data_IF_342183437887
#
_entry.id   IF_342183437887
#
_cell.length_a   1.000
_cell.length_b   1.000
_cell.length_c   1.000
_cell.angle_alpha   90.00
_cell.angle_beta   90.00
_cell.angle_gamma   90.00
#
_symmetry.space_group_name_H-M   'P 1'
#
loop_
_entity.id
_entity.type
_entity.pdbx_description
1 polymer ?
#
# COMPACT_ATOMS: atom_id res chain seq x y z
N UNK A 1 -85.35 19.89 32.47
CA UNK A 1 -83.95 18.86 32.74
C UNK A 1 -83.25 18.97 31.76
N UNK A 2 -82.24 19.44 31.60
CA UNK A 2 -81.53 19.55 30.51
C UNK A 2 -80.36 18.04 30.47
N UNK A 3 -79.75 17.56 29.89
CA UNK A 3 -78.88 16.99 29.76
C UNK A 3 -78.28 17.40 28.99
N UNK A 4 -76.61 17.81 29.72
CA UNK A 4 -75.57 17.89 28.90
C UNK A 4 -74.71 16.42 28.58
N UNK A 5 -74.67 16.52 27.66
CA UNK A 5 -73.79 14.90 27.15
C UNK A 5 -72.18 15.22 26.95
N UNK A 6 -71.33 14.78 27.35
CA UNK A 6 -70.17 15.25 27.64
C UNK A 6 -69.04 14.31 26.54
N UNK A 7 -68.89 14.50 24.92
CA UNK A 7 -68.24 13.54 24.02
C UNK A 7 -66.82 13.83 24.90
N UNK A 8 -66.13 12.58 24.93
CA UNK A 8 -64.72 12.27 25.71
C UNK A 8 -64.11 12.38 23.94
N UNK A 9 -63.36 13.22 23.71
CA UNK A 9 -62.39 13.09 22.84
C UNK A 9 -61.13 11.91 23.06
N UNK A 10 -60.76 10.97 22.65
CA UNK A 10 -59.58 10.39 23.04
C UNK A 10 -58.62 10.89 20.91
N UNK A 11 -57.71 11.19 22.23
CA UNK A 11 -56.68 11.78 21.54
C UNK A 11 -55.50 10.54 21.45
N UNK A 12 -55.13 9.93 20.13
CA UNK A 12 -54.56 8.82 20.19
C UNK A 12 -53.20 9.71 20.07
N UNK A 13 -52.32 9.80 20.49
CA UNK A 13 -50.69 10.18 20.42
C UNK A 13 -50.61 9.01 19.60
N UNK A 14 -50.17 9.16 18.52
CA UNK A 14 -49.22 7.87 17.46
C UNK A 14 -48.05 8.14 17.96
N UNK A 15 -47.40 7.36 18.98
CA UNK A 15 -45.55 7.81 19.05
C UNK A 15 -44.83 7.47 18.16
N UNK A 16 -44.34 8.18 17.29
CA UNK A 16 -43.31 7.37 16.17
C UNK A 16 -42.27 7.13 16.91
N UNK A 17 -42.40 5.74 17.33
CA UNK A 17 -41.20 4.91 17.84
C UNK A 17 -39.75 5.57 16.75
N UNK A 18 -38.81 5.94 17.23
CA UNK A 18 -37.87 6.65 16.72
C UNK A 18 -36.99 5.74 16.85
N UNK A 19 -36.35 4.49 16.13
CA UNK A 19 -35.96 3.49 16.59
C UNK A 19 -34.22 3.58 16.89
N UNK A 20 -34.06 3.58 17.74
CA UNK A 20 -32.83 4.04 18.93
C UNK A 20 -31.55 2.99 18.76
N UNK A 21 -30.53 3.42 18.40
CA UNK A 21 -29.50 2.21 18.08
C UNK A 21 -29.00 2.22 19.75
N UNK A 22 -28.86 1.09 20.34
CA UNK A 22 -28.13 0.50 21.69
C UNK A 22 -27.23 -0.58 21.37
N UNK A 23 -26.28 0.23 21.92
CA UNK A 23 -25.49 -1.39 22.25
C UNK A 23 -24.13 -1.53 21.29
N UNK A 24 -23.62 -0.18 20.94
CA UNK A 24 -22.35 0.23 19.64
C UNK A 24 -21.41 0.03 20.28
N UNK A 25 -20.21 -0.99 19.63
CA UNK A 25 -19.29 -1.47 20.13
C UNK A 25 -18.15 -0.76 18.84
N UNK A 26 -17.04 -0.37 19.56
CA UNK A 26 -16.02 0.26 18.68
C UNK A 26 -15.34 -0.66 17.49
N UNK A 27 -15.51 -0.72 16.32
CA UNK A 27 -14.07 -1.42 15.16
C UNK A 27 -12.78 -0.71 15.48
N UNK A 28 -12.48 -1.73 16.24
CA UNK A 28 -10.83 -1.91 16.37
C UNK A 28 -9.99 -2.50 14.93
N UNK A 29 -9.03 -1.09 14.61
CA UNK A 29 -8.35 -2.30 13.40
C UNK A 29 -7.05 -2.33 13.54
N UNK A 30 -6.47 -2.44 14.64
CA UNK A 30 -5.18 -1.74 15.28
C UNK A 30 -5.38 -1.70 17.06
N UNK A 31 -3.87 -1.98 17.41
CA UNK A 31 -3.71 -1.82 18.84
C UNK A 31 -2.43 -0.66 18.26
N UNK A 32 -2.37 0.56 19.64
CA UNK A 32 -1.70 1.60 19.55
C UNK A 32 -0.79 1.76 20.96
N UNK A 33 0.56 1.85 20.60
CA UNK A 33 1.25 1.52 22.16
C UNK A 33 2.32 2.96 21.68
N UNK A 34 2.37 3.48 22.80
CA UNK A 34 3.38 3.91 23.01
C UNK A 34 4.84 4.09 23.92
N UNK A 35 6.08 4.31 22.54
CA UNK A 35 7.28 3.52 23.30
C UNK A 35 8.09 4.80 23.54
N UNK A 36 8.97 4.39 24.73
CA UNK A 36 10.26 5.56 24.73
C UNK A 36 11.24 5.03 23.63
N UNK A 37 11.90 6.85 23.50
CA UNK A 37 12.78 6.24 22.30
C UNK A 37 14.39 7.50 23.04
N UNK A 38 15.32 7.22 22.86
CA UNK A 38 16.65 8.01 23.09
C UNK A 38 17.03 8.27 22.47
N UNK A 39 16.65 7.69 20.86
CA UNK A 39 17.25 8.54 19.54
C UNK A 39 16.92 9.10 18.59
N UNK A 40 14.70 9.44 19.16
CA UNK A 40 14.70 10.28 18.41
C UNK A 40 13.85 11.76 19.32
N UNK A 41 13.74 13.00 18.35
CA UNK A 41 13.52 13.97 19.26
C UNK A 41 11.99 13.62 20.17
N UNK A 42 11.98 14.52 21.22
CA UNK A 42 10.43 13.86 22.06
C UNK A 42 10.43 13.01 22.49
N UNK A 43 11.39 12.20 22.49
CA UNK A 43 11.22 10.97 23.63
C UNK A 43 9.98 9.74 23.42
N UNK A 44 9.19 10.17 22.53
CA UNK A 44 8.07 8.95 22.46
C UNK A 44 7.54 9.09 21.24
N UNK A 45 7.61 7.20 21.35
CA UNK A 45 6.88 7.17 19.70
C UNK A 45 5.40 6.34 19.72
N UNK A 46 3.90 6.66 18.79
CA UNK A 46 3.03 6.01 18.83
C UNK A 46 3.36 4.51 17.55
N UNK A 47 3.23 3.17 17.96
CA UNK A 47 3.29 2.04 17.27
C UNK A 47 1.90 1.70 17.11
N UNK A 48 1.61 0.96 15.98
CA UNK A 48 0.27 0.86 15.80
C UNK A 48 0.10 -0.73 14.84
N UNK A 49 -0.18 -1.38 15.80
CA UNK A 49 0.16 -2.61 14.87
C UNK A 49 -1.32 -3.44 14.93
N UNK A 50 -1.49 -3.80 14.02
CA UNK A 50 -2.74 -4.73 13.15
C UNK A 50 -2.01 -6.26 12.72
N UNK A 51 -2.61 -7.16 13.60
CA UNK A 51 -2.81 -8.44 13.45
C UNK A 51 -3.38 -9.20 11.82
N UNK A 52 -3.41 -10.15 11.24
CA UNK A 52 -3.97 -10.41 10.56
C UNK A 52 -5.08 -11.37 11.23
N UNK A 53 -6.33 -11.25 10.87
CA UNK A 53 -7.13 -13.04 11.27
C UNK A 53 -5.95 -14.49 11.64
N UNK A 54 -5.48 -14.54 10.70
CA UNK A 54 -5.11 -16.23 10.76
C UNK A 54 -3.71 -16.03 11.95
N UNK A 55 -3.54 -14.67 13.00
CA UNK A 55 -2.79 -15.09 13.70
C UNK A 55 -3.38 -15.16 14.98
N UNK A 56 -4.72 -15.20 15.34
CA UNK A 56 -5.40 -16.20 16.32
C UNK A 56 -5.49 -17.31 15.98
N UNK A 57 -6.15 -17.60 14.47
CA UNK A 57 -6.70 -19.19 14.31
C UNK A 57 -5.76 -20.28 14.21
N UNK A 58 -4.00 -19.40 13.56
CA UNK A 58 -3.08 -20.48 13.40
C UNK A 58 -1.89 -20.29 14.43
N UNK A 59 -2.10 -20.59 15.59
CA UNK A 59 -0.69 -20.26 16.97
C UNK A 59 0.58 -20.19 16.31
N UNK A 60 1.03 -21.50 15.69
CA UNK A 60 2.14 -21.78 15.32
C UNK A 60 2.49 -21.11 13.41
N UNK A 61 1.89 -20.03 13.54
CA UNK A 61 2.12 -19.70 12.15
C UNK A 61 2.81 -18.36 12.35
N UNK A 62 4.25 -17.86 11.46
CA UNK A 62 5.02 -16.84 11.62
C UNK A 62 4.41 -15.69 10.15
N UNK A 63 4.42 -14.56 10.38
CA UNK A 63 3.95 -13.59 9.64
C UNK A 63 5.33 -12.81 9.12
N UNK A 64 5.17 -12.11 7.97
CA UNK A 64 6.27 -11.09 7.47
C UNK A 64 5.63 -10.04 8.10
N UNK A 65 6.56 -9.18 8.28
CA UNK A 65 5.99 -7.80 9.10
C UNK A 65 6.49 -6.10 8.05
N UNK A 66 5.41 -5.49 7.57
CA UNK A 66 5.28 -4.49 7.08
C UNK A 66 5.03 -3.44 7.62
N UNK A 67 6.22 -2.37 8.19
CA UNK A 67 6.86 -1.31 8.61
C UNK A 67 6.27 -0.01 7.50
N UNK A 68 5.17 0.92 8.34
CA UNK A 68 4.34 1.38 7.54
C UNK A 68 4.89 2.88 7.99
N UNK A 69 5.77 3.10 7.10
CA UNK A 69 5.92 5.01 7.52
C UNK A 69 4.62 6.07 7.46
N UNK A 70 5.04 6.80 8.13
CA UNK A 70 3.74 7.87 8.75
C UNK A 70 2.67 7.39 9.42
N UNK A 71 2.87 6.27 9.76
CA UNK A 71 2.17 5.24 10.50
C UNK A 71 1.04 5.51 11.59
N UNK A 72 1.14 6.61 12.27
CA UNK A 72 0.49 6.83 13.62
C UNK A 72 -0.79 6.76 13.41
N UNK A 73 -1.94 6.48 14.52
CA UNK A 73 -3.12 6.30 14.51
C UNK A 73 -4.03 7.57 13.74
N UNK A 74 -3.58 8.86 13.46
CA UNK A 74 -3.85 10.11 12.95
C UNK A 74 -3.24 10.49 11.58
N UNK A 75 -2.24 9.35 11.01
CA UNK A 75 -1.78 9.30 9.93
C UNK A 75 -2.05 8.23 8.87
N UNK A 76 -1.46 7.60 8.09
CA UNK A 76 -1.93 6.92 7.36
C UNK A 76 -2.22 5.03 7.62
N UNK A 77 -2.09 4.73 8.92
CA UNK A 77 -2.23 4.01 9.15
C UNK A 77 -4.17 3.05 8.88
N UNK A 78 -4.72 3.82 9.31
CA UNK A 78 -5.89 3.68 9.20
C UNK A 78 -6.67 3.09 7.86
N UNK A 79 -6.41 3.64 6.96
CA UNK A 79 -6.30 3.34 5.49
C UNK A 79 -5.34 2.09 4.62
N UNK A 80 -3.89 2.14 5.11
CA UNK A 80 -3.55 0.90 4.46
C UNK A 80 -3.81 -0.03 5.76
N UNK A 81 -3.97 -0.30 6.49
CA UNK A 81 -4.81 -1.13 7.91
C UNK A 81 -5.97 -1.77 7.22
N UNK A 82 -7.18 -0.62 6.46
CA UNK A 82 -8.06 -1.16 5.07
C UNK A 82 -7.64 -2.25 4.47
N UNK A 83 -6.66 -1.64 3.48
CA UNK A 83 -6.26 -2.16 2.55
C UNK A 83 -5.79 -3.99 2.68
N UNK A 84 -5.09 -3.63 3.82
CA UNK A 84 -4.59 -5.02 4.07
C UNK A 84 -5.58 -5.98 4.96
N UNK A 85 -6.96 -5.55 5.49
CA UNK A 85 -7.91 -6.29 5.53
C UNK A 85 -8.70 -6.93 5.03
N UNK A 86 -9.01 -5.64 3.75
CA UNK A 86 -9.40 -6.45 2.47
C UNK A 86 -8.86 -7.58 1.71
N UNK A 87 -7.78 -8.05 1.91
CA UNK A 87 -7.52 -9.32 2.17
C UNK A 87 -8.24 -10.36 2.19
N UNK A 88 -8.55 -10.63 3.57
CA UNK A 88 -9.03 -11.50 4.69
C UNK A 88 -10.80 -11.80 3.51
N UNK A 89 -11.15 -11.06 2.58
CA UNK A 89 -12.18 -11.65 2.10
C UNK A 89 -11.99 -11.87 0.02
N UNK A 90 -10.49 -11.92 0.21
CA UNK A 90 -9.98 -11.74 -1.60
C UNK A 90 -9.72 -12.22 -1.63
N UNK A 91 -8.48 -12.50 -0.39
CA UNK A 91 -7.22 -13.52 -0.67
C UNK A 91 -6.20 -13.41 -1.65
N UNK A 92 -6.41 -12.56 -1.98
CA UNK A 92 -5.27 -11.62 -3.06
C UNK A 92 -4.16 -11.50 -2.79
N UNK A 93 -3.41 -11.76 -1.89
CA UNK A 93 -1.98 -11.60 -1.02
C UNK A 93 -1.77 -12.15 0.17
N UNK A 94 -1.01 -12.61 0.66
CA UNK A 94 0.09 -13.52 1.72
C UNK A 94 -0.51 -12.59 3.23
N UNK A 95 -1.14 -13.26 4.32
CA UNK A 95 -1.05 -12.13 5.73
C UNK A 95 0.39 -11.71 6.17
N UNK A 96 0.18 -10.24 6.51
CA UNK A 96 0.91 -10.14 7.14
C UNK A 96 0.62 -9.50 8.53
N UNK A 97 2.17 -8.63 9.61
CA UNK A 97 1.77 -8.02 10.32
C UNK A 97 1.84 -6.70 9.67
N UNK A 98 0.98 -5.76 9.94
CA UNK A 98 1.00 -4.05 9.85
C UNK A 98 2.01 -3.49 11.01
N UNK A 99 3.00 -2.65 10.88
CA UNK A 99 3.68 -1.91 12.15
C UNK A 99 3.43 -0.53 11.81
N UNK A 100 2.63 0.48 12.40
CA UNK A 100 2.53 1.80 11.68
C UNK A 100 3.18 2.28 12.51
N UNK A 101 4.27 3.22 12.05
CA UNK A 101 5.47 3.97 13.01
C UNK A 101 4.72 5.38 12.50
N UNK A 102 4.81 6.41 13.89
CA UNK A 102 4.42 7.81 13.99
C UNK A 102 5.85 8.49 13.88
N UNK A 103 5.41 9.34 12.59
CA UNK A 103 6.44 10.78 12.21
C UNK A 103 5.86 12.08 12.82
N UNK A 104 6.58 11.89 14.46
CA UNK A 104 6.41 13.09 15.03
C UNK A 104 7.02 14.63 14.10
N UNK A 105 7.88 15.07 13.88
CA UNK A 105 8.65 16.32 12.72
C UNK A 105 8.93 15.13 11.57
N UNK A 106 7.64 14.83 11.22
CA UNK A 106 7.77 14.14 9.60
C UNK A 106 8.40 15.12 8.58
N UNK A 107 9.05 16.35 8.36
CA UNK A 107 9.92 17.12 7.48
C UNK A 107 10.93 17.05 8.12
N UNK A 108 11.93 16.90 9.15
CA UNK A 108 12.87 16.43 9.78
C UNK A 108 13.47 15.04 9.78
N UNK A 109 12.58 14.23 10.20
CA UNK A 109 12.51 12.68 10.43
C UNK A 109 12.59 11.82 9.30
N UNK A 110 11.88 12.05 8.14
CA UNK A 110 12.06 11.16 7.05
C UNK A 110 12.76 12.23 5.68
N UNK A 111 13.29 12.96 6.05
CA UNK A 111 14.10 14.01 5.09
C UNK A 111 15.37 13.41 5.51
N UNK A 112 15.93 13.45 4.12
CA UNK A 112 17.94 13.10 4.18
C UNK A 112 18.70 14.47 4.91
N UNK A 113 19.55 14.13 4.78
CA UNK A 113 20.61 15.62 5.15
C UNK A 113 20.53 16.17 3.98
N UNK A 114 20.66 17.39 4.11
CA UNK A 114 21.28 18.58 2.61
C UNK A 114 22.30 19.47 2.52
N UNK A 115 23.24 19.13 1.59
CA UNK A 115 23.94 20.61 1.63
C UNK A 115 23.88 21.88 2.26
N UNK A 116 22.83 22.31 1.80
CA UNK A 116 22.50 23.87 1.96
C UNK A 116 20.84 23.85 2.92
N UNK A 117 20.78 23.82 3.95
CA UNK A 117 19.56 23.89 4.71
C UNK A 117 18.72 24.65 4.62
N UNK A 118 19.06 26.29 4.26
CA UNK A 118 18.36 27.78 4.34
C UNK A 118 16.92 27.37 3.30
N UNK A 119 17.23 26.63 1.84
CA UNK A 119 16.15 26.66 0.95
C UNK A 119 14.99 25.73 1.41
N UNK A 120 15.28 24.45 2.32
CA UNK A 120 14.43 24.08 2.61
C UNK A 120 14.06 24.23 4.18
N UNK A 121 14.27 24.75 4.92
CA UNK A 121 13.72 25.57 6.01
C UNK A 121 12.74 26.36 5.88
N UNK A 122 12.92 27.37 4.68
CA UNK A 122 12.34 27.92 4.30
C UNK A 122 10.90 27.04 3.64
N UNK A 123 10.87 26.28 2.81
CA UNK A 123 9.96 25.92 2.20
C UNK A 123 9.28 24.37 2.96
N UNK A 124 9.83 23.78 3.43
CA UNK A 124 9.49 22.96 4.83
C UNK A 124 8.83 23.72 5.89
N UNK A 125 9.76 25.03 6.28
CA UNK A 125 9.36 24.94 8.13
C UNK A 125 9.86 23.64 8.72
N UNK A 126 10.71 23.52 8.92
CA UNK A 126 11.65 22.60 9.44
C UNK A 126 12.91 22.12 8.92
N UNK A 127 14.22 21.78 9.46
CA UNK A 127 15.33 21.83 9.18
C UNK A 127 15.40 20.27 8.98
N UNK A 128 15.58 19.49 7.99
CA UNK A 128 15.77 18.31 7.35
C UNK A 128 17.00 17.72 7.79
N UNK A 129 16.87 16.43 7.86
CA UNK A 129 18.49 15.89 8.08
C UNK A 129 18.31 15.00 8.89
N UNK A 130 16.95 14.63 9.55
CA UNK A 130 16.79 13.65 10.69
C UNK A 130 16.76 12.36 10.49
N UNK A 131 17.03 11.90 9.24
CA UNK A 131 16.78 10.18 8.47
C UNK A 131 17.91 8.69 9.09
N UNK A 132 19.08 9.38 9.25
CA UNK A 132 20.23 8.74 10.00
C UNK A 132 19.57 8.14 10.90
N UNK A 133 18.80 9.22 11.68
CA UNK A 133 18.50 8.71 13.18
C UNK A 133 17.00 8.38 13.50
N UNK A 134 16.53 8.32 11.96
CA UNK A 134 14.93 7.69 11.79
C UNK A 134 15.14 6.37 11.43
N UNK A 135 16.44 6.05 10.80
CA UNK A 135 16.77 4.14 10.31
C UNK A 135 17.25 3.94 11.86
N UNK A 136 18.30 4.96 12.13
CA UNK A 136 18.98 3.92 13.47
C UNK A 136 17.35 3.63 14.54
N UNK A 137 16.53 4.08 14.99
CA UNK A 137 15.46 4.18 15.53
C UNK A 137 15.40 2.99 14.90
N UNK A 138 14.23 2.67 13.61
CA UNK A 138 14.07 1.60 13.39
C UNK A 138 15.15 0.08 13.51
N UNK A 139 16.22 0.45 13.35
CA UNK A 139 17.24 -0.79 13.47
C UNK A 139 17.31 -1.43 15.20
N UNK A 140 17.60 -0.60 15.97
CA UNK A 140 18.09 -0.66 17.48
C UNK A 140 17.12 -0.57 18.11
N UNK A 141 15.90 0.17 18.09
CA UNK A 141 14.79 0.06 19.01
C UNK A 141 13.49 -0.64 18.32
N UNK A 142 12.91 -0.52 17.37
CA UNK A 142 11.52 -0.92 17.07
C UNK A 142 11.86 -2.42 16.36
N UNK A 143 12.51 -2.65 15.54
CA UNK A 143 12.85 -3.87 15.08
C UNK A 143 12.38 -5.25 15.70
N UNK A 144 13.39 -4.78 16.84
CA UNK A 144 13.96 -5.71 17.99
C UNK A 144 12.60 -6.19 18.87
N UNK A 145 12.37 -5.11 19.24
CA UNK A 145 11.01 -5.00 19.90
C UNK A 145 9.58 -5.86 19.46
N UNK A 146 9.39 -5.49 18.07
CA UNK A 146 8.27 -6.33 17.38
C UNK A 146 8.87 -7.65 16.85
N UNK A 147 9.98 -7.88 17.16
CA UNK A 147 10.66 -9.22 16.50
C UNK A 147 10.59 -10.35 18.11
N UNK A 148 10.63 -9.40 19.13
CA UNK A 148 10.34 -9.83 20.66
C UNK A 148 8.76 -10.16 20.95
N UNK A 149 7.68 -9.00 21.21
CA UNK A 149 6.65 -9.17 20.92
C UNK A 149 5.74 -10.23 20.26
N UNK A 150 6.19 -10.48 19.08
CA UNK A 150 5.16 -10.73 17.38
C UNK A 150 5.87 -12.22 17.13
N UNK A 151 4.68 -12.99 16.88
CA UNK A 151 5.64 -13.94 15.76
C UNK A 151 5.87 -13.44 13.96
N UNK A 152 7.08 -13.23 14.22
CA UNK A 152 7.13 -12.89 12.77
C UNK A 152 8.11 -14.23 12.17
N UNK A 153 7.98 -14.15 11.17
CA UNK A 153 8.92 -15.17 10.08
C UNK A 153 10.34 -14.70 9.47
N UNK A 154 10.99 -13.20 10.40
CA UNK A 154 12.13 -13.15 10.01
C UNK A 154 12.37 -11.87 8.39
N UNK A 155 10.77 -11.75 7.93
CA UNK A 155 10.98 -11.40 6.62
C UNK A 155 10.31 -9.80 6.95
N UNK A 156 10.93 -8.53 6.31
CA UNK A 156 10.35 -7.22 6.86
C UNK A 156 10.42 -6.38 5.40
N UNK A 157 9.43 -5.41 5.28
CA UNK A 157 9.51 -4.34 4.46
C UNK A 157 9.06 -3.87 5.33
N UNK A 158 9.38 -2.34 4.16
CA UNK A 158 9.25 -0.74 4.68
C UNK A 158 8.94 0.03 3.39
N UNK A 159 7.60 0.49 3.57
CA UNK A 159 6.17 1.27 3.16
C UNK A 159 6.11 2.48 3.50
N UNK A 160 6.39 3.64 2.13
CA UNK A 160 6.24 5.18 2.25
C UNK A 160 5.61 5.46 0.88
N UNK A 161 4.78 6.72 1.24
CA UNK A 161 4.42 7.75 0.29
C UNK A 161 5.17 9.32 0.09
N UNK A 162 5.37 9.82 -1.15
CA UNK A 162 5.77 10.98 -0.95
C UNK A 162 7.04 11.17 -0.16
N UNK A 163 7.35 12.05 0.86
CA UNK A 163 8.76 12.37 1.21
C UNK A 163 8.72 11.09 2.28
N UNK A 164 8.17 10.28 3.17
CA UNK A 164 8.33 8.78 3.76
C UNK A 164 8.82 7.64 2.02
N UNK A 165 8.30 8.03 0.88
CA UNK A 165 8.84 7.24 0.06
C UNK A 165 10.35 7.50 -0.32
N UNK A 166 10.92 8.71 -0.32
CA UNK A 166 11.91 8.91 -0.62
C UNK A 166 12.66 8.51 0.65
N UNK A 167 12.36 8.49 1.49
CA UNK A 167 13.40 7.80 3.25
C UNK A 167 13.27 6.25 2.56
N UNK A 168 12.44 5.37 2.15
CA UNK A 168 12.22 4.19 2.00
C UNK A 168 13.63 4.12 0.57
N UNK A 169 13.81 4.94 -0.29
CA UNK A 169 14.60 4.79 -1.39
C UNK A 169 16.26 5.45 -0.71
N UNK A 170 16.19 6.44 -0.21
CA UNK A 170 17.66 6.57 0.51
C UNK A 170 17.52 5.18 1.13
N UNK A 171 17.10 4.88 2.38
CA UNK A 171 17.08 3.52 3.13
C UNK A 171 17.62 2.59 2.00
N UNK A 172 17.09 2.07 0.89
CA UNK A 172 17.73 1.21 0.61
C UNK A 172 18.82 1.73 -0.47
N UNK A 173 19.67 2.66 -0.95
CA UNK A 173 20.54 3.29 -1.12
C UNK A 173 21.78 3.48 -0.19
N UNK A 174 21.35 3.75 0.82
CA UNK A 174 22.59 3.81 2.08
C UNK A 174 22.36 3.23 3.10
N UNK A 175 21.28 2.45 3.57
CA UNK A 175 21.39 0.92 4.57
C UNK A 175 20.54 -0.19 3.73
N UNK A 176 20.83 -0.50 2.33
CA UNK A 176 19.94 -1.69 1.58
C UNK A 176 20.03 -3.09 2.72
N UNK A 177 20.39 -3.13 3.47
CA UNK A 177 20.38 -4.78 4.90
C UNK A 177 19.00 -4.18 5.50
N UNK A 178 18.61 -3.06 5.78
CA UNK A 178 17.95 -2.99 6.68
C UNK A 178 16.56 -3.15 7.05
N UNK A 179 16.10 -3.57 5.48
CA UNK A 179 15.04 -4.09 5.29
C UNK A 179 15.36 -5.21 3.79
N UNK A 180 14.16 -6.55 3.71
CA UNK A 180 13.86 -7.01 2.61
C UNK A 180 13.09 -6.62 1.64
N UNK A 181 12.31 -6.09 1.60
CA UNK A 181 11.45 -5.20 0.74
C UNK A 181 11.28 -3.48 1.26
N UNK A 182 11.24 -2.98 -0.22
CA UNK A 182 11.00 -1.65 -0.07
C UNK A 182 9.89 -1.10 -0.69
N UNK A 183 9.11 -0.58 -0.68
CA UNK A 183 7.82 -0.17 -1.04
C UNK A 183 7.33 1.53 -1.14
N UNK A 184 8.13 1.81 -2.35
CA UNK A 184 7.90 3.65 -2.38
C UNK A 184 7.07 3.66 -3.71
N UNK A 185 6.01 4.11 -2.81
CA UNK A 185 4.86 5.27 -3.10
C UNK A 185 4.97 6.61 -3.85
N UNK A 186 5.38 7.23 -5.19
CA UNK A 186 5.60 8.50 -5.36
C UNK A 186 6.48 8.91 -4.90
N UNK A 187 7.55 8.52 -4.55
CA UNK A 187 8.64 9.16 -3.63
C UNK A 187 9.27 10.45 -4.11
N UNK A 188 9.53 11.32 -3.25
CA UNK A 188 9.82 12.74 -3.53
C UNK A 188 11.36 12.74 -4.06
N UNK A 189 11.66 12.55 -5.50
CA UNK A 189 12.44 12.54 -6.24
C UNK A 189 13.61 13.39 -6.84
N UNK A 190 12.88 14.84 -6.46
CA UNK A 190 13.14 15.94 -6.43
C UNK A 190 14.36 16.30 -5.27
N UNK A 191 14.36 15.71 -4.73
CA UNK A 191 15.20 16.61 -3.11
C UNK A 191 16.45 16.02 -3.54
N UNK A 192 17.24 17.54 -3.05
CA UNK A 192 18.59 17.85 -3.51
C UNK A 192 19.11 17.28 -5.24
N UNK A 193 18.21 18.19 -6.00
CA UNK A 193 18.14 18.57 -6.97
C UNK A 193 18.35 16.86 -7.65
N UNK A 194 17.59 16.30 -7.45
CA UNK A 194 17.40 14.84 -7.99
C UNK A 194 18.48 13.71 -7.19
N UNK A 195 19.39 13.81 -6.37
CA UNK A 195 20.53 13.59 -5.68
C UNK A 195 20.35 11.82 -5.50
N UNK A 196 19.19 11.25 -5.61
CA UNK A 196 19.22 9.59 -5.38
C UNK A 196 18.58 9.55 -6.49
N UNK A 197 18.66 9.92 -7.47
CA UNK A 197 18.41 9.40 -8.87
C UNK A 197 19.56 9.60 -9.46
N UNK A 198 20.62 10.82 -9.19
CA UNK A 198 21.46 10.98 -10.20
C UNK A 198 22.80 10.29 -9.68
N UNK A 199 22.73 9.55 -8.17
CA UNK A 199 23.80 8.72 -7.61
C UNK A 199 23.27 7.56 -7.57
N UNK A 200 22.61 7.16 -7.73
CA UNK A 200 21.95 5.43 -7.54
C UNK A 200 23.04 4.78 -8.11
N UNK A 201 23.34 4.75 -9.47
CA UNK A 201 24.94 3.95 -9.80
C UNK A 201 25.76 3.61 -8.71
N UNK A 202 25.82 4.92 -8.15
CA UNK A 202 27.27 4.85 -7.39
C UNK A 202 26.63 3.81 -5.84
N UNK A 203 25.82 4.47 -5.53
CA UNK A 203 25.31 3.58 -4.27
C UNK A 203 25.16 2.09 -4.64
N UNK A 204 24.54 1.41 -5.44
CA UNK A 204 24.37 0.18 -6.37
C UNK A 204 25.89 -0.45 -5.88
N UNK A 205 26.59 0.22 -6.80
CA UNK A 205 28.07 -0.22 -6.88
C UNK A 205 28.69 -0.48 -5.52
N UNK A 206 27.89 0.03 -4.65
CA UNK A 206 29.00 -0.32 -3.41
C UNK A 206 28.11 -0.79 -2.19
N UNK A 207 27.03 -1.49 -3.00
CA UNK A 207 25.56 -2.32 -2.15
C UNK A 207 26.06 -3.62 -1.91
N UNK A 208 25.90 -4.11 -0.85
CA UNK A 208 26.18 -5.55 -0.18
C UNK A 208 25.25 -6.89 -1.50
N UNK A 209 25.48 -7.81 -2.27
CA UNK A 209 25.04 -8.64 -2.27
C UNK A 209 23.63 -9.28 -1.49
N UNK A 210 22.73 -9.75 -1.85
CA UNK A 210 21.65 -10.18 -1.54
C UNK A 210 20.25 -10.06 -1.86
N UNK A 211 19.04 -10.92 -1.63
CA UNK A 211 17.85 -10.84 -2.03
C UNK A 211 17.18 -9.84 -1.52
N UNK A 212 17.17 -8.87 -2.18
CA UNK A 212 15.63 -7.63 -1.88
C UNK A 212 15.42 -7.21 -2.80
N UNK A 213 13.67 -6.79 -2.56
CA UNK A 213 12.67 -6.25 -3.72
C UNK A 213 12.52 -4.88 -3.43
N UNK A 214 12.11 -4.29 -4.53
CA UNK A 214 12.15 -3.20 -4.67
C UNK A 214 10.61 -2.62 -5.37
N UNK A 215 9.66 -2.30 -4.90
CA UNK A 215 8.34 -2.11 -5.64
C UNK A 215 8.34 -0.27 -5.56
N UNK A 216 8.41 0.38 -6.90
CA UNK A 216 8.49 1.68 -7.18
C UNK A 216 7.54 2.08 -7.81
N UNK A 217 6.56 3.41 -7.55
CA UNK A 217 5.76 3.94 -8.55
C UNK A 217 5.99 5.47 -8.51
N UNK A 218 5.25 6.05 -9.45
CA UNK A 218 4.86 7.31 -9.82
C UNK A 218 3.90 7.25 -10.38
N UNK A 219 3.10 9.09 -9.79
CA UNK A 219 2.08 9.21 -10.70
C UNK A 219 2.44 10.73 -11.86
N UNK A 220 1.10 10.96 -11.85
CA UNK A 220 1.45 12.53 -13.21
C UNK A 220 1.36 13.44 -11.90
N UNK A 221 3.01 13.38 -12.38
CA UNK A 221 3.78 14.88 -11.28
C UNK A 221 4.75 15.61 -12.10
N UNK A 222 4.99 16.58 -11.48
CA UNK A 222 6.13 17.77 -11.95
C UNK A 222 6.86 16.94 -13.02
N UNK A 223 7.89 17.66 -13.48
CA UNK A 223 8.94 17.39 -14.54
C UNK A 223 10.05 16.67 -13.87
N UNK A 224 10.64 17.46 -12.28
CA UNK A 224 11.42 17.10 -11.48
C UNK A 224 11.17 16.16 -10.78
N UNK A 225 9.91 15.60 -10.22
CA UNK A 225 9.53 14.09 -9.79
C UNK A 225 9.91 13.02 -10.62
N UNK A 226 9.26 13.93 -11.78
CA UNK A 226 9.51 12.28 -13.15
C UNK A 226 10.65 12.02 -13.60
N UNK A 227 11.94 12.93 -14.01
CA UNK A 227 12.99 13.05 -14.20
C UNK A 227 13.47 12.46 -12.69
N UNK A 228 13.85 12.77 -11.58
CA UNK A 228 14.43 11.90 -10.43
C UNK A 228 14.07 10.44 -10.87
N UNK A 229 12.92 10.05 -10.67
CA UNK A 229 12.42 8.91 -10.64
C UNK A 229 13.05 8.15 -12.07
N UNK A 230 12.55 8.72 -13.11
CA UNK A 230 13.51 8.35 -14.34
C UNK A 230 15.26 8.10 -14.50
N UNK A 231 15.62 8.67 -14.11
CA UNK A 231 17.08 8.42 -13.60
C UNK A 231 17.53 7.71 -12.80
N UNK A 232 16.82 7.41 -11.26
CA UNK A 232 16.58 5.80 -11.00
C UNK A 232 16.10 4.68 -11.57
N UNK A 233 15.28 4.76 -12.22
CA UNK A 233 15.17 3.50 -13.25
C UNK A 233 16.09 3.30 -14.36
N UNK A 234 16.78 4.24 -14.55
CA UNK A 234 18.14 4.10 -15.73
C UNK A 234 19.13 3.33 -14.39
N UNK A 235 19.38 3.74 -13.57
CA UNK A 235 20.15 3.34 -12.51
C UNK A 235 20.03 1.65 -12.30
N UNK A 236 18.69 1.46 -12.02
CA UNK A 236 18.18 0.32 -11.71
C UNK A 236 18.36 -0.91 -13.19
N UNK A 237 18.12 -0.21 -14.02
CA UNK A 237 18.16 -0.79 -15.32
C UNK A 237 19.53 -1.26 -15.50
N UNK A 238 20.83 -0.93 -15.26
CA UNK A 238 22.33 -0.77 -15.55
C UNK A 238 23.10 -1.51 -14.45
N UNK A 239 23.28 -0.52 -13.07
CA UNK A 239 23.87 -1.20 -12.15
C UNK A 239 22.54 -1.81 -11.14
N UNK A 240 21.90 -2.79 -11.26
CA UNK A 240 21.32 -3.05 -9.84
C UNK A 240 21.88 -4.09 -9.24
N UNK A 241 22.41 -3.69 -7.99
CA UNK A 241 22.99 -5.11 -7.83
C UNK A 241 22.20 -6.37 -7.43
N UNK A 242 23.52 -7.59 -7.42
CA UNK A 242 23.13 -8.91 -7.23
C UNK A 242 22.05 -9.28 -6.35
N UNK A 243 20.99 -9.77 -6.99
CA UNK A 243 20.36 -10.36 -5.81
C UNK A 243 19.16 -8.96 -5.52
N UNK A 244 18.93 -7.69 -6.24
CA UNK A 244 18.15 -6.86 -6.19
C UNK A 244 16.70 -7.32 -7.34
N UNK A 245 15.96 -7.65 -7.04
CA UNK A 245 14.60 -7.63 -7.48
C UNK A 245 14.10 -6.20 -7.47
N UNK A 246 13.42 -5.93 -8.89
CA UNK A 246 12.26 -4.39 -8.96
C UNK A 246 11.53 -4.80 -9.40
N UNK A 247 10.65 -3.90 -9.27
CA UNK A 247 9.61 -3.55 -10.20
C UNK A 247 8.91 -1.91 -10.41
N UNK A 248 8.14 -1.25 -11.71
CA UNK A 248 8.10 -0.33 -11.49
C UNK A 248 7.17 0.10 -12.37
N UNK A 249 5.89 0.49 -11.36
CA UNK A 249 4.29 0.38 -12.12
C UNK A 249 4.10 2.17 -12.18
N UNK A 250 3.55 2.67 -13.26
CA UNK A 250 3.46 3.98 -13.90
C UNK A 250 1.95 4.04 -12.72
N UNK A 251 1.83 5.09 -12.08
CA UNK A 251 -0.32 5.64 -11.91
C UNK A 251 -0.88 5.35 -13.34
N UNK A 252 -2.09 5.16 -13.16
CA UNK A 252 -2.62 5.53 -14.57
C UNK A 252 -2.51 6.73 -13.86
N UNK A 253 -3.01 7.63 -16.01
CA UNK A 253 -3.16 9.06 -16.52
C UNK A 253 -4.04 9.99 -15.30
N UNK A 254 -5.01 8.86 -14.53
CA UNK A 254 -6.22 9.66 -13.48
C UNK A 254 -5.41 9.61 -11.84
N UNK A 255 -4.20 9.15 -11.98
CA UNK A 255 -3.74 9.40 -10.80
C UNK A 255 -2.86 10.68 -10.38
N UNK A 256 -2.83 11.06 -9.38
CA UNK A 256 -2.26 12.29 -9.00
C UNK A 256 -1.61 11.86 -7.46
N UNK A 257 -0.48 12.87 -7.60
CA UNK A 257 0.33 12.72 -6.02
C UNK A 257 -0.48 12.46 -4.81
N UNK A 258 -2.05 12.92 -4.52
CA UNK A 258 -2.89 12.78 -3.56
C UNK A 258 -3.76 11.45 -3.64
N UNK A 259 -3.79 10.90 -4.88
CA UNK A 259 -4.69 9.81 -5.04
C UNK A 259 -4.30 8.35 -5.55
N UNK A 260 -2.67 8.95 -5.68
CA UNK A 260 -2.04 7.16 -6.17
C UNK A 260 -1.55 6.33 -4.70
N UNK A 261 -1.98 6.71 -3.64
CA UNK A 261 -1.34 5.81 -2.53
C UNK A 261 -2.47 4.31 -2.13
N UNK A 262 -3.07 4.69 -2.25
CA UNK A 262 -4.56 2.98 -2.27
C UNK A 262 -4.95 2.31 -3.51
N UNK A 263 -4.61 2.76 -4.88
CA UNK A 263 -4.42 2.16 -5.90
C UNK A 263 -2.87 0.99 -5.42
N UNK A 264 -1.97 1.79 -5.24
CA UNK A 264 -0.53 1.50 -5.52
C UNK A 264 0.06 1.08 -4.22
N UNK A 265 -0.60 1.00 -3.12
CA UNK A 265 -0.61 0.29 -2.14
C UNK A 265 -0.66 -1.77 -2.38
N UNK A 266 -2.24 -1.48 -2.82
CA UNK A 266 -3.11 -2.50 -3.04
C UNK A 266 -2.53 -3.82 -3.95
N UNK A 267 -1.64 -2.87 -4.63
CA UNK A 267 -1.21 -3.18 -5.83
C UNK A 267 0.43 -3.61 -5.58
N UNK A 268 1.04 -3.10 -4.66
CA UNK A 268 2.50 -3.37 -4.22
C UNK A 268 2.18 -4.65 -3.44
N UNK A 269 1.02 -4.73 -2.43
CA UNK A 269 0.75 -5.84 -1.95
C UNK A 269 0.65 -7.33 -2.87
N UNK A 270 -0.03 -7.02 -3.75
CA UNK A 270 -0.50 -8.12 -4.72
C UNK A 270 1.13 -8.55 -5.29
N UNK A 271 2.31 -7.79 -5.88
CA UNK A 271 3.20 -7.93 -6.20
C UNK A 271 4.16 -8.45 -5.57
N UNK A 272 3.94 -7.83 -4.12
CA UNK A 272 5.30 -8.71 -3.55
C UNK A 272 5.03 -9.91 -2.13
N UNK A 273 3.48 -10.28 -2.34
CA UNK A 273 2.91 -10.86 -1.19
C UNK A 273 1.50 -11.83 -2.24
N UNK A 274 1.39 -11.50 -3.23
CA UNK A 274 0.64 -12.22 -4.25
C UNK A 274 0.66 -13.84 -4.34
N UNK A 275 -0.31 -14.35 -3.86
CA UNK A 275 -0.81 -15.47 -3.75
C UNK A 275 -0.70 -16.44 -5.10
N UNK A 276 -0.23 -16.91 -5.45
CA UNK A 276 -0.49 -17.68 -6.60
C UNK A 276 -1.71 -19.07 -6.06
N UNK A 277 -2.66 -18.32 -5.70
CA UNK A 277 -3.11 -19.23 -5.41
C UNK A 277 -3.88 -20.12 -5.71
N UNK A 278 -4.16 -21.62 -5.22
CA UNK A 278 -5.36 -22.48 -6.07
C UNK A 278 -6.27 -22.05 -5.67
N UNK A 279 -7.06 -21.11 -4.40
CA UNK A 279 -8.06 -20.48 -4.19
C UNK A 279 -8.39 -19.77 -5.29
N UNK A 280 -8.08 -19.14 -5.99
CA UNK A 280 -8.22 -17.97 -6.85
C UNK A 280 -8.93 -18.79 -7.89
N UNK A 281 -8.41 -20.18 -8.48
CA UNK A 281 -9.05 -21.30 -9.45
C UNK A 281 -10.53 -21.45 -8.94
N UNK A 282 -11.25 -21.56 -7.88
CA UNK A 282 -12.04 -21.85 -7.46
C UNK A 282 -13.26 -20.56 -7.45
N UNK A 283 -12.77 -19.68 -7.30
CA UNK A 283 -13.51 -18.20 -7.08
C UNK A 283 -13.57 -17.21 -8.84
N UNK A 284 -14.22 -17.81 -9.56
CA UNK A 284 -13.61 -17.11 -11.03
C UNK A 284 -14.07 -15.34 -10.82
N UNK A 285 -14.78 -15.56 -10.09
CA UNK A 285 -15.78 -13.68 -10.06
C UNK A 285 -15.20 -13.03 -9.16
N UNK A 286 -14.05 -13.09 -8.28
CA UNK A 286 -13.68 -12.07 -7.23
C UNK A 286 -11.98 -12.06 -7.75
N UNK A 287 -12.09 -11.40 -8.45
CA UNK A 287 -10.43 -10.28 -8.96
C UNK A 287 -9.52 -11.83 -9.92
N UNK A 288 -9.25 -11.23 -10.51
CA UNK A 288 -8.33 -11.58 -11.72
C UNK A 288 -7.31 -12.52 -11.41
N UNK A 289 -6.78 -13.32 -12.10
CA UNK A 289 -5.90 -14.40 -11.82
C UNK A 289 -4.53 -13.15 -11.54
N UNK A 290 -3.57 -13.46 -10.62
CA UNK A 290 -2.54 -12.92 -10.82
C UNK A 290 -1.84 -13.39 -12.37
N UNK A 291 -1.44 -12.33 -12.64
CA UNK A 291 -0.72 -12.20 -14.09
C UNK A 291 0.21 -13.67 -14.84
N UNK A 292 -1.19 -13.93 -15.49
CA UNK A 292 -1.00 -15.05 -16.37
C UNK A 292 -0.61 -14.94 -17.84
N UNK A 293 0.32 -14.58 -18.06
CA UNK A 293 0.36 -14.76 -19.36
C UNK A 293 -0.75 -15.08 -20.09
N UNK A 294 -1.50 -14.79 -21.10
CA UNK A 294 -2.59 -14.75 -22.00
C UNK A 294 -2.63 -15.99 -23.19
N UNK A 295 -3.31 -16.97 -22.96
CA UNK A 295 -2.70 -18.09 -23.89
C UNK A 295 -3.11 -16.87 -25.55
N UNK A 296 -2.49 -17.71 -26.41
CA UNK A 296 -3.07 -16.95 -27.65
C UNK A 296 -4.42 -17.47 -28.05
N UNK A 297 -5.20 -18.29 -27.11
CA UNK A 297 -6.62 -18.38 -27.60
C UNK A 297 -7.05 -17.68 -26.71
N UNK A 298 -6.94 -17.42 -25.91
CA UNK A 298 -7.36 -15.70 -24.92
C UNK A 298 -7.20 -14.66 -25.50
N UNK A 299 -5.52 -14.58 -26.18
CA UNK A 299 -5.96 -13.46 -26.65
C UNK A 299 -7.04 -13.23 -27.89
N UNK A 300 -7.09 -14.20 -29.21
CA UNK A 300 -7.50 -14.62 -30.28
C UNK A 300 -9.26 -14.17 -29.80
N UNK A 301 -9.57 -14.65 -28.18
CA UNK A 301 -10.92 -14.08 -28.04
C UNK A 301 -11.31 -12.73 -27.98
N UNK A 302 -10.12 -11.88 -26.87
CA UNK A 302 -10.52 -10.74 -26.80
C UNK A 302 -10.24 -9.52 -27.76
N UNK A 303 -9.62 -10.18 -28.80
CA UNK A 303 -9.45 -9.20 -30.33
C UNK A 303 -10.77 -9.77 -31.67
N UNK A 304 -11.32 -10.58 -30.85
CA UNK A 304 -12.75 -10.64 -32.08
C UNK A 304 -13.83 -10.48 -31.49
N UNK A 305 -13.98 -11.53 -29.98
CA UNK A 305 -15.45 -11.67 -29.60
C UNK A 305 -15.35 -10.47 -28.56
N UNK A 306 -14.62 -9.83 -27.94
CA UNK A 306 -14.49 -9.15 -26.57
C UNK A 306 -14.24 -7.46 -26.85
N UNK A 307 -14.71 -7.17 -28.35
CA UNK A 307 -14.65 -5.92 -28.90
C UNK A 307 -16.20 -5.18 -28.24
N UNK A 308 -15.69 -3.68 -28.30
CA UNK A 308 -16.94 -2.89 -27.84
C UNK A 308 -18.17 -3.06 -28.12
N UNK A 309 -17.96 -2.94 -29.81
CA UNK A 309 -19.27 -3.29 -30.68
C UNK A 309 -20.17 -4.96 -30.51
N UNK A 310 -19.29 -5.92 -29.72
CA UNK A 310 -19.61 -7.27 -30.06
C UNK A 310 -20.10 -7.01 -27.96
N UNK A 311 -19.52 -6.48 -27.36
CA UNK A 311 -20.34 -6.65 -26.04
C UNK A 311 -21.54 -5.48 -26.10
N UNK A 312 -22.41 -4.99 -27.02
CA UNK A 312 -23.40 -4.20 -27.22
C UNK A 312 -24.10 -5.06 -28.46
N UNK A 313 -24.15 -5.71 -29.28
CA UNK A 313 -24.56 -6.61 -30.70
C UNK A 313 -24.85 -7.95 -29.95
N UNK A 314 -25.34 -8.06 -29.20
CA UNK A 314 -25.75 -9.55 -28.85
C UNK A 314 -27.37 -9.51 -30.05
N UNK A 315 -27.49 -10.91 -30.53
CA UNK A 315 -28.15 -10.64 -31.55
C UNK A 315 -29.23 -11.05 -30.49
N UNK A 316 -30.70 -10.93 -30.92
CA UNK A 316 -32.03 -11.48 -29.42
C UNK A 316 -31.61 -12.94 -30.30
N UNK A 317 -31.97 -13.70 -30.38
CA UNK A 317 -31.31 -15.34 -30.40
C UNK A 317 -30.37 -16.18 -29.60
N UNK A 318 -29.61 -14.87 -28.97
CA UNK A 318 -28.74 -15.69 -27.88
C UNK A 318 -29.11 -15.43 -26.55
N UNK A 319 -28.95 -16.91 -25.94
CA UNK A 319 -29.78 -17.13 -24.86
C UNK A 319 -29.11 -15.81 -23.33
N UNK A 320 -30.04 -15.20 -22.77
CA UNK A 320 -29.51 -13.97 -21.84
C UNK A 320 -28.20 -15.17 -20.63
N UNK A 321 -28.47 -16.11 -20.36
CA UNK A 321 -27.29 -16.63 -20.10
C UNK A 321 -26.17 -16.99 -20.73
N UNK A 322 -26.12 -17.25 -21.98
CA UNK A 322 -24.96 -17.05 -22.81
C UNK A 322 -24.37 -15.76 -23.05
N UNK A 323 -25.00 -14.26 -23.13
CA UNK A 323 -23.96 -12.99 -23.03
C UNK A 323 -23.40 -12.75 -21.85
N UNK A 324 -24.14 -13.05 -20.76
CA UNK A 324 -23.64 -12.84 -19.00
C UNK A 324 -22.49 -13.16 -19.21
N UNK A 325 -22.78 -14.77 -19.20
CA UNK A 325 -21.23 -15.78 -19.35
C UNK A 325 -19.94 -15.08 -20.28
N UNK A 326 -20.44 -14.81 -21.20
CA UNK A 326 -19.61 -14.25 -22.13
C UNK A 326 -19.07 -13.03 -21.95
N UNK A 327 -19.91 -11.76 -21.50
CA UNK A 327 -19.65 -10.70 -20.63
C UNK A 327 -18.60 -10.50 -19.40
N UNK A 328 -18.66 -11.65 -18.72
CA UNK A 328 -18.11 -11.95 -17.14
C UNK A 328 -16.51 -12.57 -17.72
N UNK A 329 -16.46 -13.32 -18.90
CA UNK A 329 -15.26 -13.87 -19.56
C UNK A 329 -14.71 -12.73 -20.21
N UNK A 330 -15.09 -12.23 -20.99
CA UNK A 330 -14.61 -10.63 -21.57
C UNK A 330 -14.19 -9.86 -20.35
N UNK A 331 -15.15 -9.62 -19.40
CA UNK A 331 -14.66 -8.76 -18.30
C UNK A 331 -13.56 -9.17 -17.68
N UNK A 332 -13.01 -10.45 -17.14
CA UNK A 332 -11.95 -11.25 -16.55
C UNK A 332 -10.40 -10.99 -17.28
N UNK A 333 -11.07 -11.41 -18.91
CA UNK A 333 -9.31 -11.19 -19.83
C UNK A 333 -9.07 -9.54 -20.26
N UNK A 334 -10.45 -8.90 -19.97
CA UNK A 334 -9.89 -7.12 -19.74
C UNK A 334 -9.30 -6.50 -18.82
N UNK A 335 -9.38 -7.46 -18.07
CA UNK A 335 -8.81 -7.06 -16.25
C UNK A 335 -7.74 -7.58 -16.20
N UNK A 336 -6.85 -7.75 -17.41
CA UNK A 336 -5.38 -8.02 -16.92
C UNK A 336 -4.23 -7.27 -16.87
N UNK A 337 -3.06 -7.74 -16.36
CA UNK A 337 -1.92 -7.36 -15.76
C UNK A 337 -1.69 -5.77 -15.54
N UNK A 338 -1.40 -4.88 -14.59
CA UNK A 338 -1.24 -3.63 -15.05
C UNK A 338 0.56 -3.83 -15.58
N UNK A 339 0.55 -3.14 -16.63
CA UNK A 339 1.67 -3.29 -16.89
C UNK A 339 3.24 -2.35 -15.76
N UNK A 340 4.07 -3.38 -15.57
CA UNK A 340 5.24 -3.69 -14.54
C UNK A 340 6.21 -3.42 -15.67
N UNK A 341 7.57 -2.68 -15.33
CA UNK A 341 8.54 -3.02 -15.32
C UNK A 341 9.57 -3.23 -14.43
N UNK A 342 10.45 -4.33 -14.75
CA UNK A 342 11.55 -4.76 -13.51
C UNK A 342 11.48 -6.36 -13.62
N UNK A 343 12.19 -6.96 -12.80
CA UNK A 343 12.53 -8.22 -12.77
C UNK A 343 11.64 -9.13 -11.35
N UNK A 344 10.90 -8.29 -11.22
CA UNK A 344 9.82 -9.34 -10.22
C UNK A 344 9.21 -10.79 -10.55
N UNK A 345 9.62 -10.83 -11.72
CA UNK A 345 9.20 -12.24 -12.38
C UNK A 345 10.29 -12.89 -12.41
N UNK A 346 10.85 -13.41 -11.73
CA UNK A 346 12.14 -14.48 -11.80
C UNK A 346 11.50 -15.72 -10.88
#
# INVERSE_FOLDING_TARGET
MKHIVAAAVLILASGSATAQMEGGEPLAIGTTYTIATDILDGGERKITVRLPAEYASEPDRRFPVVYLLDGGPEQDFAHIAGIAQSREMNFSFEPFILVGVQSVNRRHELAPPVTDPAPYEEALRATPGGSPDYRRFLREELKPMIEAQYRTDGHDAMMGESLAGLFVIETLLEDPTLFDDYIAISPSMWWERMKYGREAADYFAKAPPGERRLYLTSATEGAWHREGTERLIAALRTAAPEGLQWTFVEGANSETHGTIYHPMALDAFRALYGTASREYKNYPLIGGPPIVERTPEEQALLDTECTPENSIRMTPATSEHAREALYYRCLLLDLGPTPREGNLDG
#
